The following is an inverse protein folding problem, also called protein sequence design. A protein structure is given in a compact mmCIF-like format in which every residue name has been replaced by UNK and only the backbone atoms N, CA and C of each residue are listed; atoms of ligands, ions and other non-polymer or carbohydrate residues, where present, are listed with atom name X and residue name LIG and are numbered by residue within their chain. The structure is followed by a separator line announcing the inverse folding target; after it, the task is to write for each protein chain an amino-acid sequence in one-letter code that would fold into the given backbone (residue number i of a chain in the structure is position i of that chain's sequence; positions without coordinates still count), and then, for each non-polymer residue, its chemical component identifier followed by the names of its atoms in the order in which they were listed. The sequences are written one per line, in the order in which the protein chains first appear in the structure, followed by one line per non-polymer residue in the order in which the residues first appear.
data_IF_941756580772
#
_entry.id   IF_941756580772
#
_cell.length_a   1.000
_cell.length_b   1.000
_cell.length_c   1.000
_cell.angle_alpha   90.00
_cell.angle_beta   90.00
_cell.angle_gamma   90.00
#
_symmetry.space_group_name_H-M   'P 1'
#
loop_
_entity.id
_entity.type
_entity.pdbx_description
1 polymer ?
#
# COMPACT_ATOMS: atom_id res chain seq x y z
N UNK A 1 8.48 2.87 -0.75
CA UNK A 1 7.97 2.78 0.35
C UNK A 1 6.58 1.08 0.13
N UNK A 2 6.16 1.17 -1.37
CA UNK A 2 5.53 0.34 -1.82
C UNK A 2 6.51 -0.79 -2.54
N UNK A 3 6.32 -2.26 -2.36
CA UNK A 3 6.55 -3.74 -2.65
C UNK A 3 5.63 -4.22 -4.04
N UNK A 4 4.69 -4.39 -3.68
CA UNK A 4 3.76 -5.36 -4.86
C UNK A 4 2.19 -5.14 -4.01
N UNK A 5 1.07 -5.69 -4.96
CA UNK A 5 -0.30 -5.44 -4.77
C UNK A 5 -0.45 -6.88 -5.04
N UNK A 6 -1.72 -7.29 -4.78
CA UNK A 6 -2.40 -8.25 -5.56
C UNK A 6 -4.21 -8.23 -4.65
N UNK A 7 -5.09 -8.71 -5.88
CA UNK A 7 -6.58 -9.34 -5.18
C UNK A 7 -6.07 -10.59 -4.52
N UNK A 8 -7.11 -10.67 -3.06
CA UNK A 8 -6.67 -11.87 -2.44
C UNK A 8 -8.69 -11.71 -2.16
N UNK A 9 -9.52 -12.93 -2.99
CA UNK A 9 -10.72 -12.63 -2.68
C UNK A 9 -11.08 -11.75 -3.59
N UNK A 10 -12.39 -10.72 -2.27
CA UNK A 10 -13.15 -9.70 -2.63
C UNK A 10 -11.88 -8.42 -1.79
N UNK A 11 -10.67 -8.82 -1.15
CA UNK A 11 -9.62 -7.94 -1.08
C UNK A 11 -8.43 -7.63 -1.54
N UNK A 12 -8.17 -5.78 -1.72
CA UNK A 12 -7.10 -5.18 -2.41
C UNK A 12 -6.17 -5.73 -1.11
N UNK A 13 -4.46 -6.38 -1.72
CA UNK A 13 -3.70 -6.08 -0.29
C UNK A 13 -2.29 -5.35 -1.12
N UNK A 14 -1.72 -4.34 -0.17
CA UNK A 14 -1.03 -3.75 -0.55
C UNK A 14 0.40 -4.16 -0.04
N UNK A 15 1.46 -4.54 -0.31
CA UNK A 15 2.61 -4.75 0.24
C UNK A 15 3.87 -3.91 0.11
N UNK A 16 4.08 -3.41 1.95
CA UNK A 16 4.60 -2.38 2.13
C UNK A 16 6.23 -3.14 2.36
N UNK A 17 7.14 -1.74 2.23
CA UNK A 17 9.23 -2.57 2.90
C UNK A 17 9.06 -2.11 4.19
N UNK A 18 8.35 -1.19 4.78
CA UNK A 18 8.32 -0.61 5.72
C UNK A 18 6.52 -0.25 6.72
N UNK A 19 6.78 -0.44 7.89
CA UNK A 19 5.19 -0.02 8.20
C UNK A 19 4.61 1.44 8.30
N UNK A 20 3.89 1.91 8.12
CA UNK A 20 2.93 3.21 8.23
C UNK A 20 2.28 3.59 9.70
N UNK A 21 2.81 4.83 9.99
CA UNK A 21 2.31 5.00 11.48
C UNK A 21 0.97 5.28 11.15
N UNK A 22 0.26 5.27 12.71
CA UNK A 22 -1.35 5.38 12.65
C UNK A 22 -1.74 6.36 12.16
N UNK A 23 -1.26 7.55 12.20
CA UNK A 23 -1.35 8.86 11.59
C UNK A 23 -1.15 8.86 9.89
N UNK A 24 -0.34 8.62 9.46
CA UNK A 24 -0.72 8.17 8.07
C UNK A 24 -1.33 7.17 7.51
N UNK A 25 -1.77 6.23 7.80
CA UNK A 25 -2.93 5.14 7.42
C UNK A 25 -4.17 6.20 7.65
N UNK A 26 -4.28 6.62 8.75
CA UNK A 26 -5.57 8.14 8.71
C UNK A 26 -5.80 9.12 7.85
N UNK A 27 -4.99 9.17 7.38
CA UNK A 27 -4.79 10.50 6.11
C UNK A 27 -4.71 9.77 5.19
N UNK A 28 -4.47 8.50 4.95
CA UNK A 28 -4.38 7.59 3.74
C UNK A 28 -5.96 7.23 3.31
N UNK A 29 -6.92 7.07 4.45
CA UNK A 29 -7.98 6.70 4.36
C UNK A 29 -9.24 7.99 4.35
N UNK A 30 -8.59 9.53 4.60
CA UNK A 30 -9.27 10.41 4.75
C UNK A 30 -9.27 10.34 3.26
N UNK A 31 -7.92 10.93 2.06
CA UNK A 31 -7.56 10.97 0.80
C UNK A 31 -8.47 9.82 -0.21
N UNK A 32 -8.25 8.69 0.31
CA UNK A 32 -8.58 7.60 -0.78
C UNK A 32 -9.59 6.77 -0.13
N UNK A 33 -10.85 7.72 0.79
CA UNK A 33 -12.09 6.20 1.04
C UNK A 33 -13.32 6.84 0.20
N UNK A 34 -13.12 7.30 -1.22
CA UNK A 34 -13.65 7.11 -2.09
C UNK A 34 -14.10 6.23 -3.20
N UNK A 35 -12.72 5.02 -3.35
CA UNK A 35 -12.22 4.30 -3.83
C UNK A 35 -13.02 2.78 -3.10
N UNK A 36 -12.83 2.57 -2.17
CA UNK A 36 -13.44 2.02 -1.28
C UNK A 36 -14.94 1.30 -1.50
N UNK A 37 -15.04 -0.08 -1.95
CA UNK A 37 -17.18 -0.67 -1.57
C UNK A 37 -17.28 -0.96 -0.27
N UNK A 38 -15.87 -0.80 1.48
CA UNK A 38 -16.96 -0.90 2.36
C UNK A 38 -15.53 -0.97 3.05
N UNK A 39 -15.63 -0.71 4.17
CA UNK A 39 -14.63 -0.64 5.45
C UNK A 39 -13.96 0.87 5.18
N UNK A 40 -12.30 0.28 5.72
CA UNK A 40 -11.71 1.20 5.38
C UNK A 40 -10.09 0.38 4.99
N UNK A 41 -9.08 1.32 4.83
CA UNK A 41 -7.85 1.08 4.45
C UNK A 41 -7.38 0.80 5.65
N UNK A 42 -6.89 -0.49 5.99
CA UNK A 42 -6.01 -1.02 7.50
C UNK A 42 -4.92 -1.43 7.19
N UNK A 43 -3.84 -1.65 8.44
CA UNK A 43 -3.05 -2.77 8.30
C UNK A 43 -2.95 -3.63 8.56
N UNK A 44 -2.94 -5.17 8.37
CA UNK A 44 -3.03 -6.49 8.34
C UNK A 44 -1.58 -7.34 8.47
N UNK A 45 -2.17 -8.51 8.93
CA UNK A 45 -1.26 -9.49 9.17
C UNK A 45 -1.53 -10.44 7.73
N UNK A 46 -0.47 -11.64 7.25
CA UNK A 46 -1.04 -12.43 6.55
C UNK A 46 -2.25 -13.36 6.31
N UNK A 47 -2.94 -12.69 5.27
CA UNK A 47 -3.97 -13.43 4.95
C UNK A 47 -3.50 -14.66 4.29
N UNK A 48 -4.37 -15.86 5.11
CA UNK A 48 -4.28 -17.19 4.89
C UNK A 48 -4.07 -17.50 3.51
N UNK A 49 -4.34 -16.91 2.58
CA UNK A 49 -3.88 -17.30 1.03
C UNK A 49 -2.88 -17.06 0.59
N UNK A 50 -2.04 -15.97 1.21
CA UNK A 50 -0.86 -15.49 1.04
C UNK A 50 0.29 -16.55 1.46
N UNK A 51 0.02 -17.39 2.33
CA UNK A 51 1.19 -18.02 2.94
C UNK A 51 2.26 -18.71 2.54
N UNK A 52 1.93 -18.97 1.37
CA UNK A 52 3.14 -19.57 0.16
C UNK A 52 4.07 -18.80 -0.39
N UNK A 53 4.16 -17.25 -0.22
CA UNK A 53 4.87 -15.95 -0.68
C UNK A 53 6.16 -15.91 0.21
N UNK A 54 7.14 -15.51 -0.27
CA UNK A 54 8.62 -15.19 0.41
C UNK A 54 8.40 -14.15 1.24
N UNK A 55 7.62 -12.95 1.03
CA UNK A 55 6.92 -12.21 1.58
C UNK A 55 5.92 -11.65 1.90
N UNK A 56 5.97 -12.88 3.54
CA UNK A 56 5.13 -13.03 4.40
C UNK A 56 5.72 -11.72 5.23
N UNK A 57 6.84 -11.53 5.42
CA UNK A 57 7.22 -10.83 6.62
C UNK A 57 6.93 -9.23 6.50
N UNK A 58 6.63 -9.01 5.30
CA UNK A 58 6.40 -7.70 5.04
C UNK A 58 5.08 -7.31 5.51
N UNK A 59 5.01 -5.41 5.87
CA UNK A 59 3.90 -5.10 6.49
C UNK A 59 2.87 -4.76 5.10
N UNK A 60 1.47 -4.97 5.58
CA UNK A 60 0.31 -4.84 4.66
C UNK A 60 -0.87 -3.76 4.91
N UNK A 61 -1.31 -3.17 3.87
CA UNK A 61 -2.45 -2.77 3.78
C UNK A 61 -3.67 -3.55 3.08
N UNK A 62 -4.36 -3.45 3.47
CA UNK A 62 -5.72 -4.56 3.12
C UNK A 62 -6.89 -3.54 3.34
N UNK A 63 -7.75 -3.37 1.84
CA UNK A 63 -9.34 -2.56 2.09
C UNK A 63 -9.86 -3.38 1.11
N UNK A 64 -11.18 -3.12 0.48
CA UNK A 64 -12.16 -3.84 -0.75
C UNK A 64 -12.28 -2.57 -1.50
N UNK A 65 -11.47 -2.61 -2.79
CA UNK A 65 -10.98 -2.02 -3.73
C UNK A 65 -12.41 -2.26 -4.83
N UNK A 66 -13.21 -0.92 -5.49
CA UNK A 66 -14.12 -0.96 -6.05
C UNK A 66 -13.93 -1.31 -7.71
N UNK A 67 -12.87 -1.59 -7.89
CA UNK A 67 -12.67 -2.18 -9.08
C UNK A 67 -12.68 -1.25 -10.25
N UNK A 68 -12.92 -0.06 -10.44
CA UNK A 68 -13.13 0.98 -11.54
C UNK A 68 -12.34 2.17 -11.27
N UNK A 69 -11.95 2.67 -10.01
CA UNK A 69 -11.52 3.51 -9.45
C UNK A 69 -9.41 3.95 -9.97
N UNK A 70 -9.00 3.05 -11.20
CA UNK A 70 -8.00 2.69 -11.03
C UNK A 70 -6.72 4.08 -11.35
N UNK A 71 -6.99 4.76 -12.34
CA UNK A 71 -6.11 6.07 -11.64
C UNK A 71 -6.20 6.75 -10.13
N UNK A 72 -6.89 6.55 -9.50
CA UNK A 72 -7.15 6.49 -8.08
C UNK A 72 -6.25 5.58 -7.54
N UNK A 73 -6.28 4.46 -7.72
CA UNK A 73 -5.62 3.64 -6.64
C UNK A 73 -4.45 3.83 -6.76
N UNK A 74 -3.53 4.41 -8.48
CA UNK A 74 -2.52 4.49 -8.94
C UNK A 74 -1.90 5.70 -8.09
N UNK A 75 -3.17 6.41 -7.68
CA UNK A 75 -2.55 7.94 -7.00
C UNK A 75 -2.13 8.06 -5.17
N UNK A 76 -2.87 6.85 -4.85
CA UNK A 76 -2.61 6.08 -3.35
C UNK A 76 -1.30 5.24 -3.34
N UNK A 77 -1.26 4.50 -4.35
CA UNK A 77 0.46 4.01 -4.46
C UNK A 77 1.64 5.22 -4.66
N UNK A 78 1.33 6.10 -5.25
CA UNK A 78 2.78 7.17 -5.06
C UNK A 78 1.88 8.07 -4.08
N UNK A 79 1.32 8.32 -3.40
CA UNK A 79 1.23 8.67 -2.32
C UNK A 79 1.82 7.58 -0.85
N UNK A 80 1.58 6.28 -1.12
CA UNK A 80 2.64 5.74 -0.41
C UNK A 80 3.81 5.87 -0.65
N UNK A 81 4.46 5.66 -1.74
CA UNK A 81 5.64 5.85 -2.03
C UNK A 81 6.34 7.48 -1.80
N UNK A 82 5.43 8.15 -1.42
CA UNK A 82 6.04 9.76 -0.84
C UNK A 82 5.99 9.64 0.86
N UNK A 83 4.86 8.80 1.14
CA UNK A 83 5.38 8.24 2.50
C UNK A 83 6.93 7.62 3.08
N UNK A 84 7.29 7.49 2.26
CA UNK A 84 9.00 6.67 2.32
C UNK A 84 9.73 7.46 3.78
N UNK A 85 9.97 6.97 4.62
CA UNK A 85 11.26 7.88 5.02
C UNK A 85 12.63 7.68 4.49
N UNK A 86 12.38 9.21 4.15
CA UNK A 86 13.72 9.59 3.34
C UNK A 86 14.84 8.48 3.69
N UNK A 87 14.97 7.34 2.59
CA UNK A 87 16.72 7.69 2.22
C UNK A 87 16.73 8.70 1.72
N UNK A 88 17.72 9.33 2.11
CA UNK A 88 18.58 10.69 1.26
C UNK A 88 19.39 9.48 0.04
N UNK A 89 18.50 9.57 -0.88
CA UNK A 89 19.35 9.31 -2.24
C UNK A 89 20.17 10.25 -2.67
N UNK A 90 20.96 11.22 -1.60
CA UNK A 90 22.03 11.65 -1.95
C UNK A 90 23.16 10.72 -3.21
N UNK A 91 23.25 11.24 -4.28
CA UNK A 91 24.24 10.45 -5.10
C UNK A 91 23.51 9.20 -6.31
N UNK A 92 22.53 10.02 -6.82
CA UNK A 92 22.96 9.69 -8.51
C UNK A 92 23.62 10.29 -8.99
N UNK A 93 25.36 9.85 -8.71
CA UNK A 93 26.20 10.60 -10.35
C UNK A 93 25.65 10.18 -11.67
N UNK A 94 25.37 11.06 -12.44
CA UNK A 94 25.58 11.67 -13.88
C UNK A 94 24.71 10.05 -14.80
N UNK A 95 23.56 10.21 -15.22
CA UNK A 95 23.45 10.26 -16.39
C UNK A 95 25.00 10.21 -17.24
N UNK A 96 25.19 9.51 -17.87
CA UNK A 96 25.97 9.27 -19.42
C UNK A 96 26.04 8.22 -20.28
#
# INVERSE_FOLDING_TARGET
MYHSSRFVGESFVIRLNHELSGEQIEQINQNFGDILVKGKIAPSQILERENRDSTHHLPRLVFYFNGKSYGRLYQLIDHINDLSPVVTLEEHPERK
#
